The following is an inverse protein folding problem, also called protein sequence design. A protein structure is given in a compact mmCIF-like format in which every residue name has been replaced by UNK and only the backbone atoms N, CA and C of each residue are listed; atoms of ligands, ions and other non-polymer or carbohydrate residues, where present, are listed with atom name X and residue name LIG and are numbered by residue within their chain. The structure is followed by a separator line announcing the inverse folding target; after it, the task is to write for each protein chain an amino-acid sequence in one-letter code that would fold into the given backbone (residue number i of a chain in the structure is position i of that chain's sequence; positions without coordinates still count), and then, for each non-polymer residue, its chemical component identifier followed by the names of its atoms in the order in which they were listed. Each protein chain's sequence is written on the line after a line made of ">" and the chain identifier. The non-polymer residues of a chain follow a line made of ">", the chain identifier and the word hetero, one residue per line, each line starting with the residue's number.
data_IF_539743759629
#
_entry.id   IF_539743759629
#
_cell.length_a   1.000
_cell.length_b   1.000
_cell.length_c   1.000
_cell.angle_alpha   90.00
_cell.angle_beta   90.00
_cell.angle_gamma   90.00
#
_symmetry.space_group_name_H-M   'P 1'
#
loop_
_entity.id
_entity.type
_entity.pdbx_description
1 polymer ?
#
# COMPACT_ATOMS: atom_id res chain seq x y z
N UNK A 1 -16.46 -15.87 -17.88
CA UNK A 1 -16.15 -16.97 -16.52
C UNK A 1 -17.47 -15.72 -15.68
N UNK A 2 -18.55 -16.33 -14.91
CA UNK A 2 -19.29 -15.56 -14.39
C UNK A 2 -19.29 -15.56 -12.93
N UNK A 3 -18.37 -14.17 -12.88
CA UNK A 3 -18.18 -14.02 -10.87
C UNK A 3 -19.27 -13.80 -9.88
N UNK A 4 -19.12 -15.90 -9.01
CA UNK A 4 -20.19 -15.76 -7.81
C UNK A 4 -20.53 -14.84 -7.18
N UNK A 5 -22.05 -14.42 -6.95
CA UNK A 5 -21.58 -13.33 -5.98
C UNK A 5 -21.60 -13.77 -4.66
N UNK A 6 -20.67 -12.68 -4.16
CA UNK A 6 -20.27 -13.35 -2.52
C UNK A 6 -21.21 -13.64 -1.82
N UNK A 7 -21.19 -14.44 -1.05
CA UNK A 7 -22.85 -14.26 -0.10
C UNK A 7 -22.69 -12.88 0.80
N UNK A 8 -23.84 -12.87 0.95
CA UNK A 8 -24.32 -11.51 1.79
C UNK A 8 -24.17 -11.41 3.11
N UNK A 9 -23.98 -12.85 3.93
CA UNK A 9 -23.94 -12.99 5.03
C UNK A 9 -22.46 -13.61 5.23
N UNK A 10 -21.63 -13.28 4.86
CA UNK A 10 -20.16 -12.96 4.91
C UNK A 10 -20.10 -12.86 5.95
N UNK A 11 -19.37 -13.22 7.42
CA UNK A 11 -19.00 -12.65 8.72
C UNK A 11 -17.83 -11.41 8.47
N UNK A 12 -17.60 -11.42 7.26
CA UNK A 12 -16.33 -10.58 6.77
C UNK A 12 -16.38 -8.96 6.11
N UNK A 13 -17.67 -8.63 6.50
CA UNK A 13 -18.09 -7.32 6.18
C UNK A 13 -19.24 -6.66 7.06
N UNK A 14 -19.01 -6.72 8.59
CA UNK A 14 -19.28 -6.02 9.25
C UNK A 14 -19.14 -4.44 9.07
N UNK A 15 -18.04 -4.09 8.68
CA UNK A 15 -18.38 -2.62 8.58
C UNK A 15 -18.16 -2.96 6.79
N UNK A 16 -18.68 -1.41 6.17
CA UNK A 16 -18.62 -0.88 5.15
C UNK A 16 -16.98 -0.88 4.42
N UNK A 17 -16.82 -1.30 3.20
CA UNK A 17 -15.02 -1.13 2.66
C UNK A 17 -14.90 0.36 2.20
N UNK A 18 -15.64 1.42 2.83
CA UNK A 18 -15.19 2.56 2.23
C UNK A 18 -14.92 3.36 4.14
N UNK A 19 -15.97 2.72 5.07
CA UNK A 19 -15.17 2.82 5.83
C UNK A 19 -13.94 2.59 6.59
N UNK A 20 -13.55 1.12 6.01
CA UNK A 20 -12.21 0.44 6.27
C UNK A 20 -11.29 1.49 5.30
N UNK A 21 -11.34 1.25 4.39
CA UNK A 21 -10.89 2.53 3.29
C UNK A 21 -10.07 3.89 4.15
N UNK A 22 -11.09 4.40 4.89
CA UNK A 22 -11.10 6.08 5.31
C UNK A 22 -10.08 5.58 6.50
N UNK A 23 -10.43 4.47 7.62
CA UNK A 23 -9.70 3.95 8.25
C UNK A 23 -8.46 3.89 8.24
N UNK A 24 -7.73 3.33 6.83
CA UNK A 24 -6.15 3.02 6.56
C UNK A 24 -6.08 4.28 5.91
N UNK A 25 -6.74 5.47 5.39
CA UNK A 25 -6.29 6.44 4.93
C UNK A 25 -6.07 7.41 5.77
N UNK A 26 -6.62 7.34 7.18
CA UNK A 26 -6.29 8.14 8.32
C UNK A 26 -4.86 7.51 8.63
N UNK A 27 -4.55 6.39 8.75
CA UNK A 27 -3.81 5.77 9.45
C UNK A 27 -2.65 6.30 8.50
N UNK A 28 -2.14 6.18 7.21
CA UNK A 28 -1.43 6.51 6.35
C UNK A 28 -1.27 8.22 6.27
N UNK A 29 -1.88 8.84 6.78
CA UNK A 29 -2.12 10.25 6.84
C UNK A 29 -1.21 10.56 8.28
N UNK A 30 -1.72 10.17 9.36
CA UNK A 30 -1.26 10.61 10.76
C UNK A 30 -0.01 9.15 11.27
N UNK A 31 1.02 8.38 10.37
CA UNK A 31 1.79 7.79 10.60
C UNK A 31 1.37 6.97 11.72
N UNK A 32 0.26 6.80 12.59
CA UNK A 32 0.24 6.29 14.05
C UNK A 32 0.24 4.75 13.69
N UNK A 33 0.38 4.02 15.42
CA UNK A 33 0.43 2.75 15.37
C UNK A 33 -1.10 2.75 15.21
N UNK A 34 -1.45 0.81 14.44
CA UNK A 34 -2.59 0.67 14.57
C UNK A 34 -3.57 0.51 15.73
N UNK A 35 -3.34 0.50 16.69
CA UNK A 35 -4.12 0.14 18.02
C UNK A 35 -4.42 1.81 18.41
N UNK A 36 -3.71 2.82 17.60
CA UNK A 36 -4.16 4.36 17.90
C UNK A 36 -5.14 4.86 17.04
N UNK A 37 -5.88 3.93 16.34
CA UNK A 37 -7.29 3.88 15.79
C UNK A 37 -8.29 4.79 16.15
N UNK A 38 -8.53 6.03 15.80
CA UNK A 38 -10.05 6.18 16.48
C UNK A 38 -11.29 5.27 16.80
N UNK A 39 -11.69 5.67 17.61
CA UNK A 39 -12.93 4.66 17.73
C UNK A 39 -14.42 4.86 16.69
N UNK A 40 -14.10 5.47 15.88
CA UNK A 40 -15.69 6.12 15.51
C UNK A 40 -14.96 5.37 13.94
N UNK A 41 -13.84 4.72 13.70
CA UNK A 41 -13.64 4.33 12.39
C UNK A 41 -13.79 2.82 12.91
N UNK A 42 -13.83 2.10 11.67
CA UNK A 42 -13.68 0.32 12.20
C UNK A 42 -12.93 -0.26 12.93
N UNK A 43 -12.78 -1.10 13.74
CA UNK A 43 -11.77 -1.55 14.73
C UNK A 43 -10.72 -1.57 14.24
N UNK A 44 -9.46 -1.49 14.59
CA UNK A 44 -8.26 -1.33 14.20
C UNK A 44 -7.91 -2.81 13.29
N UNK A 45 -7.94 -3.77 13.58
CA UNK A 45 -7.73 -5.30 13.60
C UNK A 45 -8.47 -5.44 11.85
N UNK A 46 -10.03 -5.09 11.87
CA UNK A 46 -10.75 -5.31 10.82
C UNK A 46 -9.95 -4.18 9.31
N UNK A 47 -9.40 -3.24 10.13
CA UNK A 47 -8.97 -2.35 8.65
C UNK A 47 -7.08 -2.98 8.13
N UNK A 48 -6.92 -3.73 9.71
CA UNK A 48 -5.76 -4.17 9.32
C UNK A 48 -6.04 -5.22 8.56
N UNK A 49 -6.87 -6.38 9.03
CA UNK A 49 -6.77 -7.55 7.75
C UNK A 49 -7.48 -7.26 6.93
N UNK A 50 -8.27 -6.25 6.28
CA UNK A 50 -8.08 -5.53 4.95
C UNK A 50 -7.52 -5.46 3.98
N UNK A 51 -6.60 -4.61 4.81
CA UNK A 51 -5.44 -3.79 4.00
C UNK A 51 -4.87 -4.86 3.77
N UNK A 52 -4.12 -6.03 4.36
CA UNK A 52 -3.63 -6.92 4.16
C UNK A 52 -3.53 -7.62 2.95
N UNK A 53 -4.81 -8.08 2.66
CA UNK A 53 -6.15 -8.45 1.52
C UNK A 53 -5.46 -7.35 0.48
N UNK A 54 -6.12 -6.32 0.73
CA UNK A 54 -5.28 -5.34 -0.55
C UNK A 54 -3.82 -5.18 -0.51
N UNK A 55 -3.02 -4.91 -0.40
CA UNK A 55 -1.70 -5.57 -0.09
C UNK A 55 -1.42 -6.80 -1.24
N UNK A 56 -1.96 -7.78 -0.65
CA UNK A 56 -1.61 -9.21 -1.12
C UNK A 56 -2.01 -9.51 -2.44
N UNK A 57 -3.31 -8.40 -3.18
CA UNK A 57 -3.85 -8.38 -4.19
C UNK A 57 -3.49 -7.29 -5.28
N UNK A 58 -2.38 -6.78 -4.36
CA UNK A 58 -1.79 -5.96 -5.62
C UNK A 58 -2.60 -4.80 -6.00
N UNK A 59 -3.80 -4.05 -5.28
CA UNK A 59 -5.04 -3.04 -5.47
C UNK A 59 -4.22 -1.87 -5.52
N UNK A 60 -3.45 -1.48 -4.47
CA UNK A 60 -3.01 -0.19 -4.55
C UNK A 60 -2.17 0.30 -6.01
N UNK A 61 -0.90 -0.86 -6.43
CA UNK A 61 -0.43 -0.66 -7.51
C UNK A 61 -1.20 -0.69 -9.05
N UNK A 62 -2.19 -1.51 -9.29
CA UNK A 62 -3.48 -1.30 -9.97
C UNK A 62 -3.61 -0.27 -10.22
N UNK A 63 -4.46 0.54 -9.00
CA UNK A 63 -5.01 1.89 -8.85
C UNK A 63 -4.16 2.98 -9.36
N UNK A 64 -2.80 2.63 -8.65
CA UNK A 64 -1.76 3.54 -9.63
C UNK A 64 -1.51 3.85 -10.64
N UNK A 65 -1.36 2.52 -11.42
CA UNK A 65 -1.27 2.39 -13.18
C UNK A 65 -2.22 2.74 -12.93
N UNK A 66 -3.15 2.49 -12.96
CA UNK A 66 -4.79 2.70 -14.17
C UNK A 66 -4.86 4.94 -13.71
N UNK A 67 -4.41 5.21 -12.81
CA UNK A 67 -4.72 6.49 -12.38
C UNK A 67 -3.37 6.85 -13.24
N UNK A 68 -2.52 6.43 -13.62
CA UNK A 68 -1.05 7.00 -14.04
C UNK A 68 -1.57 7.22 -16.11
N UNK A 69 -2.29 5.78 -16.10
CA UNK A 69 -2.71 5.71 -17.48
C UNK A 69 -3.48 7.09 -17.76
N UNK A 70 -4.91 6.87 -16.94
CA UNK A 70 -5.58 8.26 -17.39
C UNK A 70 -4.91 9.90 -17.54
N UNK A 71 -3.50 9.80 -16.30
CA UNK A 71 -3.25 11.17 -16.23
C UNK A 71 -2.21 11.45 -18.04
N UNK A 72 -1.55 10.30 -18.25
CA UNK A 72 -0.65 10.30 -19.72
C UNK A 72 -1.72 10.75 -20.72
N UNK A 73 -2.80 10.18 -20.86
CA UNK A 73 -3.94 10.03 -22.09
C UNK A 73 -4.58 11.51 -21.86
N UNK A 74 -4.99 11.95 -20.62
CA UNK A 74 -5.23 13.31 -20.50
C UNK A 74 -4.44 14.54 -20.80
N UNK A 75 -2.71 14.16 -20.97
CA UNK A 75 -2.27 14.82 -21.08
C UNK A 75 -1.37 14.85 -22.73
N UNK A 76 -2.05 13.73 -23.39
CA UNK A 76 -1.94 13.42 -24.85
C UNK A 76 -0.31 12.33 -25.22
N UNK A 77 -0.36 12.09 -24.15
CA UNK A 77 0.75 11.12 -24.56
C UNK A 77 0.14 9.46 -24.33
N UNK A 78 1.03 8.60 -24.39
CA UNK A 78 0.45 7.63 -25.05
C UNK A 78 0.01 6.77 -23.35
N UNK A 79 -0.74 6.01 -23.60
CA UNK A 79 -1.13 5.37 -21.93
C UNK A 79 0.15 4.53 -21.29
N UNK A 80 0.98 3.99 -21.71
CA UNK A 80 2.05 3.54 -21.29
C UNK A 80 3.45 4.54 -21.02
N UNK A 81 4.21 4.62 -20.20
CA UNK A 81 4.99 5.65 -20.00
C UNK A 81 6.44 5.22 -21.15
N UNK A 82 7.30 6.44 -21.40
CA UNK A 82 8.51 6.07 -22.12
C UNK A 82 9.97 5.74 -20.92
N UNK A 83 9.58 6.62 -20.04
CA UNK A 83 10.92 6.72 -19.25
C UNK A 83 10.68 6.40 -18.03
N UNK A 84 11.48 5.99 -17.01
CA UNK A 84 10.94 5.56 -15.73
C UNK A 84 12.22 5.80 -14.83
N UNK A 85 12.01 6.61 -13.90
CA UNK A 85 13.05 7.20 -12.90
C UNK A 85 13.32 5.73 -12.06
N UNK A 86 14.37 5.34 -11.62
CA UNK A 86 14.84 4.30 -10.60
C UNK A 86 15.26 4.58 -9.55
N UNK A 87 15.31 4.46 -8.35
CA UNK A 87 15.54 5.24 -7.31
C UNK A 87 15.86 3.63 -5.87
N UNK A 88 16.96 4.32 -5.02
CA UNK A 88 17.20 2.92 -4.21
C UNK A 88 17.11 3.72 -2.97
N UNK A 89 16.49 3.34 -1.87
CA UNK A 89 16.60 3.53 -0.47
C UNK A 89 17.12 2.46 0.60
N UNK A 90 17.45 2.62 1.65
CA UNK A 90 17.74 1.27 2.64
C UNK A 90 16.66 2.03 4.05
N UNK A 91 15.48 0.73 3.99
CA UNK A 91 14.71 0.70 5.22
C UNK A 91 15.01 0.47 6.32
N UNK A 92 15.73 1.23 7.46
CA UNK A 92 16.25 1.27 8.78
C UNK A 92 15.48 -0.08 9.50
N UNK A 93 15.99 -1.53 9.50
CA UNK A 93 15.30 -1.96 10.07
C UNK A 93 15.42 -1.97 12.30
N UNK A 94 14.31 -2.39 12.70
CA UNK A 94 14.51 -2.17 13.98
C UNK A 94 15.02 -3.12 14.70
N UNK A 95 15.47 -3.01 16.07
CA UNK A 95 16.42 -3.53 16.86
C UNK A 95 15.88 -5.25 17.00
N UNK A 96 14.47 -5.42 16.90
CA UNK A 96 13.77 -6.82 16.41
C UNK A 96 14.63 -7.58 15.42
N UNK A 97 15.02 -7.20 14.74
CA UNK A 97 15.48 -7.51 13.11
C UNK A 97 16.55 -8.54 13.94
N UNK A 98 17.36 -7.98 14.45
CA UNK A 98 18.47 -8.84 14.81
C UNK A 98 20.00 -9.47 13.78
N UNK A 99 19.82 -10.11 13.70
CA UNK A 99 20.79 -11.03 12.79
C UNK A 99 19.94 -11.08 11.23
N UNK A 100 18.48 -11.06 11.09
CA UNK A 100 18.39 -10.89 9.49
C UNK A 100 18.29 -9.69 9.16
N UNK A 101 18.48 -8.65 9.74
CA UNK A 101 18.79 -7.47 8.69
C UNK A 101 20.19 -7.45 8.13
N UNK A 102 20.32 -7.01 7.06
CA UNK A 102 21.45 -6.72 6.01
C UNK A 102 21.66 -5.44 6.75
N UNK A 103 23.36 -5.39 5.79
CA UNK A 103 23.53 -4.08 6.16
C UNK A 103 24.32 -3.10 4.97
N UNK A 104 23.76 -2.10 4.72
CA UNK A 104 24.21 -1.29 3.68
C UNK A 104 25.47 0.12 4.00
N UNK A 105 26.85 -0.74 3.59
CA UNK A 105 27.71 0.22 3.66
C UNK A 105 27.73 1.28 3.43
N UNK A 106 27.18 1.81 1.90
CA UNK A 106 27.28 2.93 1.86
C UNK A 106 26.53 3.97 2.89
N UNK A 107 24.93 3.57 3.35
CA UNK A 107 24.48 4.68 3.98
C UNK A 107 24.79 3.84 5.47
N UNK A 108 25.99 3.11 5.59
CA UNK A 108 26.16 2.77 7.15
C UNK A 108 24.90 2.54 8.04
N UNK A 109 24.01 1.76 7.72
CA UNK A 109 22.50 1.19 7.87
C UNK A 109 22.62 0.03 8.28
N UNK A 110 22.00 -0.24 9.15
CA UNK A 110 21.52 -1.94 8.92
C UNK A 110 19.65 -1.89 8.84
N UNK A 111 19.60 -2.37 7.39
CA UNK A 111 18.03 -2.54 7.05
C UNK A 111 18.17 -3.43 5.89
N UNK A 112 17.12 -3.12 4.94
CA UNK A 112 16.55 -3.91 3.88
C UNK A 112 16.57 -2.69 2.45
N UNK A 113 17.79 -2.69 1.93
CA UNK A 113 17.51 -2.06 0.14
C UNK A 113 16.38 -2.13 -0.12
N UNK A 114 15.99 -0.96 -0.18
CA UNK A 114 14.26 -1.48 -1.59
C UNK A 114 14.46 -0.59 -2.67
N UNK A 115 14.76 -0.71 -3.95
CA UNK A 115 14.09 0.12 -4.95
C UNK A 115 12.59 -0.05 -5.18
N UNK A 116 12.58 1.34 -6.54
CA UNK A 116 11.23 1.68 -6.48
C UNK A 116 11.89 2.05 -7.88
N UNK A 117 10.48 2.14 -8.89
CA UNK A 117 10.89 2.51 -10.38
C UNK A 117 9.38 3.22 -10.33
N UNK A 118 9.91 5.02 -10.59
CA UNK A 118 8.60 5.73 -10.46
C UNK A 118 8.48 6.35 -12.19
N UNK A 119 7.45 6.50 -12.88
CA UNK A 119 7.07 6.88 -14.26
C UNK A 119 7.59 8.61 -13.83
N UNK A 120 7.79 9.09 -15.49
CA UNK A 120 7.98 10.72 -15.09
C UNK A 120 7.19 11.69 -15.73
N UNK A 121 5.32 10.92 -15.65
CA UNK A 121 4.36 11.94 -15.67
C UNK A 121 4.59 13.24 -15.61
#
# INVERSE_FOLDING_TARGET
>A
MSRKPYPTNAPQRHHDLRQVFNALRWLVRAGAPWRMLPNDLPPWETAYQQTRRWLQAGCFEAMASDLRSIIGVAQGRQGQPSAVILDGRTLQSSCESGPRAGYDGYKRRRGSKVHMAVDTL
#
